data_IF_652815029654
#
_entry.id   IF_652815029654
#
_cell.length_a   1.000
_cell.length_b   1.000
_cell.length_c   1.000
_cell.angle_alpha   90.00
_cell.angle_beta   90.00
_cell.angle_gamma   90.00
#
_symmetry.space_group_name_H-M   'P 1'
#
loop_
_entity.id
_entity.type
_entity.pdbx_description
1 polymer ?
#
# COMPACT_ATOMS: atom_id res chain seq x y z
N UNK A 1 -10.42 1.67 13.59
CA UNK A 1 -9.65 0.97 13.41
C UNK A 1 -9.88 0.35 12.31
N UNK A 2 -9.59 0.52 11.10
CA UNK A 2 -9.88 0.03 9.77
C UNK A 2 -9.39 -0.81 9.49
N UNK A 3 -8.95 -1.96 10.15
CA UNK A 3 -8.22 -3.57 9.60
C UNK A 3 -8.75 -3.97 8.90
N UNK A 4 -10.02 -4.28 8.33
CA UNK A 4 -10.69 -4.64 6.42
C UNK A 4 -9.71 -4.01 5.20
N UNK A 5 -9.75 -2.46 5.56
CA UNK A 5 -9.19 -1.83 4.66
C UNK A 5 -7.61 -2.09 4.14
N UNK A 6 -7.41 -2.11 5.69
CA UNK A 6 -5.66 -2.08 6.07
C UNK A 6 -5.24 -3.12 5.05
N UNK A 7 -5.69 -4.69 5.70
CA UNK A 7 -5.46 -6.03 4.87
C UNK A 7 -5.99 -5.81 3.30
N UNK A 8 -6.76 -5.54 2.93
CA UNK A 8 -7.33 -5.42 1.29
C UNK A 8 -6.15 -4.65 0.47
N UNK A 9 -5.58 -3.58 1.61
CA UNK A 9 -4.33 -2.67 0.81
C UNK A 9 -3.53 -3.14 1.06
N UNK A 10 -2.41 -4.05 2.06
CA UNK A 10 -1.73 -4.89 1.89
C UNK A 10 -1.69 -6.00 0.61
N UNK A 11 -3.11 -6.59 0.42
CA UNK A 11 -3.36 -7.73 -0.66
C UNK A 11 -2.58 -7.16 -1.73
N UNK A 12 -2.84 -5.67 -2.05
CA UNK A 12 -2.80 -4.75 -3.47
C UNK A 12 -1.39 -4.68 -3.58
N UNK A 13 -1.12 -4.40 -2.28
CA UNK A 13 0.55 -4.09 -2.31
C UNK A 13 1.47 -5.16 -2.61
N UNK A 14 1.35 -6.25 -2.10
CA UNK A 14 1.87 -7.52 -2.20
C UNK A 14 1.90 -7.64 -4.07
N UNK A 15 0.98 -7.56 -4.72
CA UNK A 15 0.72 -7.56 -5.94
C UNK A 15 1.44 -6.31 -6.65
N UNK A 16 1.37 -5.29 -6.85
CA UNK A 16 2.21 -4.37 -6.76
C UNK A 16 3.59 -4.31 -6.85
N UNK A 17 4.55 -5.21 -5.77
CA UNK A 17 5.57 -5.77 -5.41
C UNK A 17 5.83 -6.48 -6.38
N UNK A 18 5.11 -7.58 -6.90
CA UNK A 18 5.07 -8.50 -7.70
C UNK A 18 5.27 -7.87 -9.27
N UNK A 19 4.40 -7.26 -9.47
CA UNK A 19 4.49 -6.35 -10.76
C UNK A 19 5.81 -5.64 -11.15
N UNK A 20 5.99 -5.31 -9.80
CA UNK A 20 7.34 -4.28 -9.64
C UNK A 20 8.62 -4.85 -10.33
N UNK A 21 8.73 -6.37 -9.51
CA UNK A 21 10.07 -7.23 -10.03
C UNK A 21 9.49 -7.80 -11.51
N UNK A 22 8.60 -7.56 -12.20
CA UNK A 22 8.59 -8.10 -13.88
C UNK A 22 9.07 -7.38 -14.68
N UNK A 23 8.84 -5.84 -14.12
CA UNK A 23 9.09 -4.63 -15.25
C UNK A 23 10.08 -4.53 -14.43
N UNK A 24 11.58 -4.94 -13.95
CA UNK A 24 12.77 -4.25 -12.99
C UNK A 24 13.21 -4.67 -14.41
N UNK A 25 13.02 -5.62 -15.33
CA UNK A 25 14.70 -5.94 -16.19
C UNK A 25 13.74 -5.37 -17.49
N UNK A 26 12.87 -4.63 -17.72
CA UNK A 26 12.56 -3.71 -19.20
C UNK A 26 13.16 -2.47 -18.89
N UNK A 27 12.80 -1.88 -18.28
CA UNK A 27 12.44 -0.17 -17.73
C UNK A 27 13.06 0.29 -16.07
N UNK A 28 14.22 0.64 -16.19
CA UNK A 28 14.76 0.87 -14.52
C UNK A 28 13.90 2.19 -13.84
N UNK A 29 13.55 3.20 -14.76
CA UNK A 29 12.61 4.29 -13.88
C UNK A 29 11.53 3.84 -13.78
N UNK A 30 10.66 3.08 -14.18
CA UNK A 30 9.22 2.21 -13.87
C UNK A 30 9.32 1.78 -12.93
N UNK A 31 10.30 0.61 -12.25
CA UNK A 31 10.67 -0.06 -11.46
C UNK A 31 11.03 0.57 -10.19
N UNK A 32 11.46 2.01 -10.27
CA UNK A 32 11.84 2.57 -9.26
C UNK A 32 10.72 3.54 -8.48
N UNK A 33 9.70 4.14 -9.46
CA UNK A 33 8.34 4.60 -9.41
C UNK A 33 7.70 3.53 -8.87
N UNK A 34 6.85 2.36 -9.25
CA UNK A 34 6.16 1.62 -9.20
C UNK A 34 6.68 0.92 -7.63
N UNK A 35 7.93 0.62 -7.21
CA UNK A 35 8.64 0.80 -5.61
C UNK A 35 8.24 1.96 -4.66
N UNK A 36 8.61 2.92 -5.53
CA UNK A 36 8.17 4.05 -4.33
C UNK A 36 6.79 4.33 -4.04
N UNK A 37 5.72 4.08 -5.17
CA UNK A 37 4.28 3.91 -5.03
C UNK A 37 3.79 2.95 -4.13
N UNK A 38 4.76 1.32 -3.85
CA UNK A 38 4.70 0.39 -3.50
C UNK A 38 4.34 0.87 -2.00
N UNK A 39 5.90 1.40 -1.84
CA UNK A 39 6.02 1.52 -0.33
C UNK A 39 5.04 2.72 0.67
N UNK A 40 4.94 3.73 -0.66
CA UNK A 40 3.79 4.82 0.49
C UNK A 40 2.50 3.84 1.21
N UNK A 41 1.83 2.92 -0.31
CA UNK A 41 0.28 1.97 0.21
C UNK A 41 1.13 1.12 1.56
N UNK A 42 1.90 0.73 1.31
CA UNK A 42 2.39 -0.32 2.72
C UNK A 42 2.62 0.33 4.09
N UNK A 43 2.62 1.71 4.09
CA UNK A 43 2.75 2.50 5.10
C UNK A 43 1.89 2.74 5.41
N UNK A 44 0.48 3.22 4.74
CA UNK A 44 -0.72 3.46 4.73
C UNK A 44 -1.27 2.46 5.15
N UNK A 45 -1.37 1.25 4.58
CA UNK A 45 -1.94 -0.06 4.78
C UNK A 45 -1.50 -0.35 6.35
N UNK A 46 0.20 -0.28 6.99
CA UNK A 46 0.44 -0.44 8.05
C UNK A 46 -0.47 0.53 8.79
N UNK A 47 -0.35 1.54 8.74
CA UNK A 47 -1.61 2.94 9.19
C UNK A 47 -3.20 2.63 9.71
N UNK A 48 -3.27 2.00 9.04
CA UNK A 48 -5.02 1.06 9.31
C UNK A 48 -4.99 -0.37 9.62
N UNK A 49 -4.14 -0.78 9.45
CA UNK A 49 -3.85 -1.98 10.53
C UNK A 49 -3.77 -1.33 12.18
N UNK A 50 -2.44 -1.14 12.10
CA UNK A 50 -2.34 -0.53 13.66
C UNK A 50 -3.50 0.67 14.63
N UNK A 51 -4.38 1.15 13.74
CA UNK A 51 -5.02 2.37 14.07
C UNK A 51 -4.55 3.57 14.07
N UNK A 52 -3.30 3.83 14.46
CA UNK A 52 -3.11 4.80 14.15
C UNK A 52 -3.02 6.24 13.56
N UNK A 53 -3.62 6.03 12.53
CA UNK A 53 -4.42 6.70 11.65
C UNK A 53 -6.42 5.88 11.65
N UNK A 54 -7.17 6.12 11.53
CA UNK A 54 -8.31 6.24 10.63
C UNK A 54 -9.21 7.35 10.18
N UNK A 55 -9.32 7.09 9.14
CA UNK A 55 -9.99 8.73 7.93
C UNK A 55 -11.55 8.10 8.24
N UNK A 56 -11.98 7.43 8.98
CA UNK A 56 -13.05 7.11 9.27
C UNK A 56 -13.80 7.39 10.47
N UNK A 57 -12.93 7.72 11.13
CA UNK A 57 -13.12 8.03 13.16
C UNK A 57 -14.14 9.05 13.17
N UNK A 58 -13.62 10.76 12.36
CA UNK A 58 -15.08 11.10 12.78
C UNK A 58 -16.23 11.43 11.71
N UNK A 59 -16.40 10.29 11.00
CA UNK A 59 -17.71 9.94 9.89
C UNK A 59 -18.60 9.35 10.57
N UNK A 60 -18.63 9.02 11.97
CA UNK A 60 -19.45 8.07 12.66
C UNK A 60 -19.64 8.93 13.83
N UNK A 61 -21.03 9.50 13.37
CA UNK A 61 -20.89 10.49 14.91
C UNK A 61 -22.77 10.19 15.53
#
# INVERSE_FOLDING_TARGET
MNIGAGFVLLLFVIFLFLFALIIKYKTNIAFYIVMSISGIFLILSILLITGFYDPYSNHIR
#
